data_IF_381489116090
#
_entry.id   IF_381489116090
#
_cell.length_a   1.000
_cell.length_b   1.000
_cell.length_c   1.000
_cell.angle_alpha   90.00
_cell.angle_beta   90.00
_cell.angle_gamma   90.00
#
_symmetry.space_group_name_H-M   'P 1'
#
loop_
_entity.id
_entity.type
_entity.pdbx_description
1 polymer ?
#
# COMPACT_ATOMS: atom_id res chain seq x y z
N UNK A 1 -1.76 -4.20 3.84
CA UNK A 1 -3.37 -4.77 3.46
C UNK A 1 -2.66 -4.61 2.08
N UNK A 2 -3.11 -6.19 1.03
CA UNK A 2 -3.03 -5.67 -0.41
C UNK A 2 -4.15 -5.90 -0.92
N UNK A 3 -4.78 -4.96 -2.12
CA UNK A 3 -5.45 -5.28 -2.41
C UNK A 3 -5.79 -5.84 -4.03
N UNK A 4 -6.59 -7.21 -3.91
CA UNK A 4 -6.46 -7.47 -5.23
C UNK A 4 -7.85 -7.27 -6.33
N UNK A 5 -7.20 -6.53 -7.12
CA UNK A 5 -8.34 -5.38 -7.64
C UNK A 5 -9.13 -6.66 -8.90
N UNK A 6 -9.87 -7.43 -9.17
CA UNK A 6 -10.29 -8.22 -10.06
C UNK A 6 -11.02 -7.62 -11.04
N UNK A 7 -11.43 -6.19 -10.91
CA UNK A 7 -12.66 -5.92 -11.92
C UNK A 7 -12.96 -4.19 -11.68
N UNK A 8 -14.39 -4.35 -11.49
CA UNK A 8 -14.27 -2.44 -11.42
C UNK A 8 -14.35 -2.11 -9.99
N UNK A 9 -13.14 -1.11 -10.03
CA UNK A 9 -12.80 -0.57 -8.74
C UNK A 9 -13.22 0.75 -8.91
N UNK A 10 -14.54 1.45 -8.40
CA UNK A 10 -15.16 2.13 -8.77
C UNK A 10 -16.47 3.33 -7.51
N UNK A 11 -15.87 4.45 -7.50
CA UNK A 11 -16.16 5.25 -6.53
C UNK A 11 -15.40 4.88 -5.32
N UNK A 12 -16.41 4.42 -4.12
CA UNK A 12 -16.24 3.74 -2.88
C UNK A 12 -15.08 2.77 -3.00
N UNK A 13 -15.36 1.82 -4.05
CA UNK A 13 -14.46 0.89 -4.18
C UNK A 13 -13.27 1.46 -4.91
N UNK A 14 -12.79 2.52 -5.46
CA UNK A 14 -11.83 3.13 -5.83
C UNK A 14 -11.07 3.43 -4.35
N UNK A 15 -11.72 3.99 -3.19
CA UNK A 15 -11.47 4.51 -2.36
C UNK A 15 -10.76 3.40 -1.21
N UNK A 16 -11.58 2.50 -1.38
CA UNK A 16 -11.10 0.92 -0.37
C UNK A 16 -9.59 0.90 -1.12
N UNK A 17 -9.67 0.48 -2.51
CA UNK A 17 -8.38 0.04 -2.98
C UNK A 17 -7.11 1.22 -2.69
N UNK A 18 -7.34 2.33 -2.62
CA UNK A 18 -6.42 3.52 -2.31
C UNK A 18 -5.96 3.71 -0.50
N UNK A 19 -6.80 3.25 -0.13
CA UNK A 19 -6.82 3.20 1.72
C UNK A 19 -5.49 1.45 1.72
N UNK A 20 -5.66 0.62 0.92
CA UNK A 20 -4.87 -0.46 1.08
C UNK A 20 -3.31 -0.08 0.89
N UNK A 21 -2.28 -0.98 1.32
CA UNK A 21 -0.34 -0.74 1.64
C UNK A 21 -0.23 -1.05 -0.03
N UNK A 22 -1.10 -1.57 0.05
CA UNK A 22 0.04 -2.51 -1.99
C UNK A 22 -1.56 -2.88 -2.43
N UNK A 23 -1.45 -2.45 -3.62
CA UNK A 23 -2.45 -2.85 -5.04
C UNK A 23 -1.82 -3.33 -6.33
N UNK A 24 -2.86 -4.33 -6.36
CA UNK A 24 -2.16 -5.72 -7.95
C UNK A 24 -3.81 -5.86 -8.54
N UNK A 25 -3.24 -5.35 -9.69
CA UNK A 25 -4.81 -5.15 -10.67
C UNK A 25 -4.87 -6.62 -11.62
N UNK A 26 -6.27 -7.26 -11.88
CA UNK A 26 -5.77 -8.04 -13.05
C UNK A 26 -6.30 -6.91 -14.39
N UNK A 27 -5.80 -8.00 -15.71
CA UNK A 27 -6.11 -7.04 -16.72
C UNK A 27 -7.63 -6.51 -16.75
N UNK A 28 -8.15 -7.24 -16.08
CA UNK A 28 -9.34 -7.09 -16.30
C UNK A 28 -9.93 -6.04 -15.45
N UNK A 29 -9.62 -5.09 -14.54
CA UNK A 29 -9.67 -4.27 -13.48
C UNK A 29 -10.05 -3.14 -13.98
N UNK A 30 -10.80 -2.02 -13.53
CA UNK A 30 -11.30 -0.68 -14.12
C UNK A 30 -10.94 0.18 -12.40
N UNK A 31 -10.43 1.47 -12.69
CA UNK A 31 -10.80 2.58 -11.46
C UNK A 31 -11.38 3.54 -12.21
N UNK A 32 -12.31 4.09 -11.39
CA UNK A 32 -12.83 5.71 -10.97
C UNK A 32 -13.19 6.45 -9.83
N UNK A 33 -13.11 7.66 -10.06
CA UNK A 33 -13.66 8.50 -8.46
C UNK A 33 -15.07 8.73 -9.34
N UNK A 34 -16.08 8.40 -9.93
CA UNK A 34 -17.09 8.19 -10.65
C UNK A 34 -18.51 9.49 -9.46
N UNK A 35 -18.46 9.72 -8.18
CA UNK A 35 -18.93 10.53 -7.73
C UNK A 35 -19.98 11.79 -7.97
N UNK A 36 -18.92 12.48 -8.73
CA UNK A 36 -19.31 14.02 -9.44
C UNK A 36 -20.41 13.23 -10.61
N UNK A 37 -20.59 12.33 -11.58
CA UNK A 37 -21.17 12.16 -12.18
C UNK A 37 -23.00 11.83 -11.22
N UNK A 38 -22.89 11.40 -10.14
CA UNK A 38 -23.80 11.17 -9.49
C UNK A 38 -23.74 12.50 -8.51
N UNK A 39 -23.68 13.44 -8.20
CA UNK A 39 -23.78 14.42 -7.82
C UNK A 39 -22.96 14.34 -6.44
N UNK A 40 -22.33 13.87 -5.91
CA UNK A 40 -21.83 13.80 -5.13
C UNK A 40 -19.72 13.93 -5.16
N UNK A 41 -19.51 14.18 -3.74
CA UNK A 41 -18.00 13.99 -3.87
C UNK A 41 -16.96 12.84 -3.29
N UNK A 42 -15.56 12.47 -3.22
CA UNK A 42 -14.87 11.44 -3.01
C UNK A 42 -14.88 11.66 -1.29
N UNK A 43 -15.71 11.04 -0.75
CA UNK A 43 -16.06 11.36 1.08
C UNK A 43 -15.22 10.08 1.52
N UNK A 44 -15.22 8.96 0.90
CA UNK A 44 -14.61 7.81 1.65
C UNK A 44 -12.85 7.67 1.69
N UNK A 45 -12.19 8.82 1.44
CA UNK A 45 -10.94 9.06 1.57
C UNK A 45 -10.27 9.39 -0.26
N UNK A 46 -10.51 9.49 -1.01
CA UNK A 46 -10.02 9.67 -2.04
C UNK A 46 -9.63 10.92 -2.44
N UNK A 47 -10.16 11.49 -2.00
CA UNK A 47 -9.91 13.37 -1.58
C UNK A 47 -8.34 13.81 -1.42
N UNK A 48 -8.31 12.54 -0.15
CA UNK A 48 -6.89 12.94 0.66
C UNK A 48 -5.61 11.77 -0.17
N UNK A 49 -5.94 10.69 -0.47
CA UNK A 49 -5.25 9.50 -0.56
C UNK A 49 -5.16 9.18 -2.20
N UNK A 50 -5.63 9.82 -3.13
CA UNK A 50 -5.67 9.56 -4.50
C UNK A 50 -4.37 10.31 -5.12
N UNK A 51 -4.69 12.04 -4.88
CA UNK A 51 -3.72 12.97 -4.86
C UNK A 51 -2.02 12.15 -4.90
N UNK A 52 -2.18 11.53 -3.97
CA UNK A 52 -0.65 11.10 -3.08
C UNK A 52 0.01 10.10 -3.49
N UNK A 53 -1.02 9.05 -4.14
CA UNK A 53 -0.67 8.16 -5.11
C UNK A 53 -0.34 8.79 -6.31
N UNK A 54 -0.95 8.79 -7.46
CA UNK A 54 -1.08 9.11 -8.31
C UNK A 54 -0.60 10.59 -8.95
N UNK A 55 -0.52 11.53 -7.80
CA UNK A 55 -0.63 13.52 -8.23
C UNK A 55 -1.58 13.89 -7.91
N UNK A 56 -1.44 15.47 -8.10
CA UNK A 56 -2.20 16.10 -8.44
C UNK A 56 -3.46 16.16 -9.63
N UNK A 57 -2.52 16.12 -10.76
CA UNK A 57 -3.03 16.15 -11.93
C UNK A 57 -4.03 14.96 -12.71
N UNK A 58 -3.89 14.47 -12.08
CA UNK A 58 -4.16 12.34 -12.49
C UNK A 58 -5.64 12.47 -11.75
N UNK A 59 -4.97 12.93 -10.25
CA UNK A 59 -6.33 12.39 -9.43
C UNK A 59 -7.20 13.47 -9.66
N UNK A 60 -7.48 14.61 -9.79
CA UNK A 60 -8.14 15.63 -10.64
C UNK A 60 -8.81 15.27 -11.50
N UNK A 61 -8.14 14.78 -12.49
CA UNK A 61 -8.52 14.34 -13.99
C UNK A 61 -9.90 13.05 -13.65
N UNK A 62 -9.38 11.91 -12.86
CA UNK A 62 -10.17 10.99 -12.29
C UNK A 62 -11.55 11.75 -11.54
N UNK A 63 -11.03 12.23 -10.43
CA UNK A 63 -12.56 13.14 -9.85
C UNK A 63 -13.40 13.89 -10.14
N UNK A 64 -12.84 14.81 -11.72
CA UNK A 64 -13.34 15.69 -12.01
C UNK A 64 -14.27 15.64 -13.23
N UNK A 65 -13.46 14.38 -13.93
CA UNK A 65 -14.48 13.95 -15.14
C UNK A 65 -15.58 12.88 -14.62
N UNK A 66 -14.76 11.73 -13.04
CA UNK A 66 -15.53 10.81 -12.98
C UNK A 66 -15.08 9.62 -14.38
N UNK A 67 -13.92 9.61 -15.13
CA UNK A 67 -14.30 8.54 -16.34
C UNK A 67 -13.35 7.40 -15.88
N UNK A 68 -13.45 6.42 -16.47
CA UNK A 68 -12.78 5.49 -16.00
C UNK A 68 -11.51 4.84 -16.39
N UNK A 69 -10.19 4.34 -16.24
CA UNK A 69 -8.80 4.46 -16.86
C UNK A 69 -8.91 2.76 -16.34
N UNK A 70 -8.30 1.85 -17.60
CA UNK A 70 -7.36 0.65 -17.29
C UNK A 70 -6.66 0.20 -16.33
N UNK A 71 -6.35 -0.89 -16.26
CA UNK A 71 -5.21 -1.59 -15.68
C UNK A 71 -3.77 -1.38 -15.93
N UNK A 72 -3.92 -0.56 -17.36
CA UNK A 72 -2.32 -0.33 -17.88
C UNK A 72 -2.57 0.72 -17.31
N UNK A 73 -3.39 1.98 -17.79
CA UNK A 73 -3.41 3.48 -17.63
C UNK A 73 -2.94 3.50 -16.04
N UNK A 74 -3.53 2.50 -14.85
CA UNK A 74 -3.44 2.70 -13.79
C UNK A 74 -1.87 2.13 -13.26
N UNK A 75 -1.50 1.21 -13.74
CA UNK A 75 0.10 1.00 -13.93
C UNK A 75 0.99 1.72 -14.34
N UNK A 76 0.44 2.67 -15.31
CA UNK A 76 1.42 3.71 -15.92
C UNK A 76 1.38 5.13 -14.93
N UNK A 77 0.37 4.98 -14.34
CA UNK A 77 0.25 6.18 -13.14
C UNK A 77 0.40 6.14 -11.62
N UNK A 78 0.97 4.52 -11.82
CA UNK A 78 1.30 4.37 -9.99
C UNK A 78 0.20 3.88 -8.81
N UNK A 79 -0.91 4.25 -9.55
CA UNK A 79 -1.75 3.34 -8.75
C UNK A 79 -2.09 2.74 -8.38
N UNK A 80 -1.49 1.42 -9.22
CA UNK A 80 -1.42 0.21 -9.23
C UNK A 80 -0.04 -0.02 -9.39
N UNK A 81 0.28 -1.47 -8.61
CA UNK A 81 2.30 -1.54 -8.73
C UNK A 81 2.47 -2.88 -9.54
N UNK A 82 1.16 -3.72 -10.00
CA UNK A 82 1.20 -4.61 -10.79
C UNK A 82 0.27 -4.83 -11.65
N UNK A 83 0.46 -5.69 -12.85
CA UNK A 83 -1.05 -5.95 -13.33
C UNK A 83 -0.93 -7.16 -14.20
N UNK A 84 -1.57 -8.01 -14.20
CA UNK A 84 -1.11 -9.55 -14.39
C UNK A 84 -2.57 -10.61 -15.10
N UNK A 85 -2.35 -11.60 -15.45
CA UNK A 85 -3.96 -12.08 -15.69
C UNK A 85 -4.88 -12.37 -14.55
N UNK A 86 -5.60 -12.27 -14.65
CA UNK A 86 -7.01 -12.56 -14.16
C UNK A 86 -6.78 -13.87 -13.26
N UNK A 87 -6.33 -15.11 -13.44
CA UNK A 87 -6.30 -16.44 -12.84
C UNK A 87 -4.61 -16.06 -12.35
N UNK A 88 -3.71 -14.91 -12.37
CA UNK A 88 -2.40 -14.64 -11.82
C UNK A 88 -2.60 -13.79 -10.38
N UNK A 89 -3.76 -13.28 -10.24
CA UNK A 89 -3.84 -12.06 -9.63
C UNK A 89 -4.01 -12.68 -8.49
N UNK A 90 -4.79 -13.46 -7.63
CA UNK A 90 -4.26 -14.46 -5.83
C UNK A 90 -2.71 -14.91 -6.09
N UNK A 91 -3.05 -15.69 -6.98
CA UNK A 91 -1.16 -15.69 -6.69
C UNK A 91 -0.19 -15.02 -6.40
N UNK A 92 0.01 -14.17 -7.42
CA UNK A 92 0.94 -13.01 -6.67
C UNK A 92 0.24 -12.16 -5.81
N UNK A 93 -0.45 -11.74 -5.00
CA UNK A 93 -1.04 -11.32 -3.87
C UNK A 93 -0.19 -12.04 -3.02
N UNK A 94 -0.71 -13.36 -2.65
CA UNK A 94 0.00 -14.22 -1.78
C UNK A 94 1.42 -14.57 -1.87
N UNK A 95 1.73 -14.67 -2.76
CA UNK A 95 3.50 -14.80 -3.12
C UNK A 95 4.02 -13.20 -2.55
N UNK A 96 3.35 -11.88 -2.84
CA UNK A 96 3.58 -10.93 -2.45
C UNK A 96 3.70 -11.01 -0.55
N UNK A 97 2.25 -11.20 -0.02
CA UNK A 97 2.06 -11.15 1.18
C UNK A 97 3.27 -12.42 2.31
N UNK A 98 3.90 -13.21 1.45
CA UNK A 98 4.37 -14.17 2.00
C UNK A 98 6.15 -13.54 2.22
N UNK A 99 6.33 -12.39 0.70
CA UNK A 99 7.81 -12.15 0.97
C UNK A 99 7.27 -10.84 2.04
N UNK A 100 6.00 -10.43 2.71
CA UNK A 100 6.25 -9.66 3.66
C UNK A 100 6.28 -10.45 4.97
N UNK A 101 5.77 -11.41 5.40
CA UNK A 101 5.46 -12.08 6.20
C UNK A 101 6.88 -13.14 6.43
N UNK A 102 7.38 -13.27 5.81
CA UNK A 102 9.12 -14.04 6.36
C UNK A 102 9.89 -12.47 7.31
N UNK A 103 9.12 -11.59 7.50
CA UNK A 103 10.38 -10.86 8.16
C UNK A 103 9.41 -10.41 9.45
N UNK A 104 10.03 -10.00 10.67
CA UNK A 104 9.94 -9.61 11.78
C UNK A 104 8.30 -8.84 12.10
N UNK A 105 7.24 -9.50 12.59
CA UNK A 105 6.28 -8.92 12.20
C UNK A 105 6.17 -7.22 13.45
N UNK A 106 6.42 -7.40 13.98
CA UNK A 106 6.98 -5.98 14.73
C UNK A 106 7.04 -4.90 13.58
N UNK A 107 8.48 -5.04 13.36
CA UNK A 107 8.98 -4.26 12.29
C UNK A 107 8.98 -3.99 11.23
N UNK A 108 7.44 -4.98 10.59
CA UNK A 108 6.67 -4.30 9.37
C UNK A 108 5.65 -3.50 9.79
N UNK A 109 5.19 -3.78 11.25
CA UNK A 109 3.95 -3.08 11.70
C UNK A 109 4.39 -1.50 11.97
N UNK A 110 5.82 -1.16 13.13
CA UNK A 110 6.42 -0.12 12.95
C UNK A 110 6.62 0.23 11.22
N UNK A 111 7.36 -0.14 10.17
CA UNK A 111 7.72 0.26 9.41
C UNK A 111 6.11 0.79 8.28
N UNK A 112 5.22 -0.12 8.17
CA UNK A 112 4.12 0.41 7.32
C UNK A 112 3.19 1.59 8.48
N UNK A 113 3.14 1.25 10.04
CA UNK A 113 3.04 2.95 10.56
C UNK A 113 3.82 4.32 10.35
N UNK A 114 4.97 3.84 10.22
CA UNK A 114 5.97 5.73 9.62
C UNK A 114 5.74 6.01 8.63
N UNK A 115 5.33 4.78 7.55
CA UNK A 115 5.17 5.33 6.22
C UNK A 115 4.20 5.92 5.96
N UNK A 116 2.90 5.64 6.86
CA UNK A 116 1.51 6.71 6.47
C UNK A 116 1.70 7.51 7.51
N UNK A 117 2.49 7.61 8.73
CA UNK A 117 2.80 9.09 9.56
C UNK A 117 3.76 10.02 9.04
N UNK A 118 4.60 9.82 8.16
CA UNK A 118 5.56 10.46 7.32
C UNK A 118 4.97 11.25 6.27
N UNK A 119 3.55 11.23 5.87
CA UNK A 119 2.80 11.77 4.62
C UNK A 119 2.65 12.96 5.49
N UNK A 120 2.52 13.52 6.68
CA UNK A 120 1.81 14.29 7.54
C UNK A 120 2.87 14.64 8.37
N UNK A 121 4.18 14.61 8.17
CA UNK A 121 5.37 14.81 9.33
C UNK A 121 6.35 16.06 8.23
N UNK A 122 6.99 16.81 8.53
CA UNK A 122 8.60 17.54 8.47
C UNK A 122 9.15 16.59 8.73
N UNK A 123 10.56 16.13 7.55
CA UNK A 123 11.70 15.64 7.63
C UNK A 123 11.90 15.73 9.08
N UNK A 124 12.28 16.65 9.83
CA UNK A 124 12.36 16.54 11.51
C UNK A 124 11.85 15.74 12.09
N UNK A 125 10.72 15.76 11.91
CA UNK A 125 10.02 15.12 13.00
C UNK A 125 9.52 13.20 12.50
N UNK A 126 9.83 13.52 11.41
CA UNK A 126 9.68 11.98 10.80
C UNK A 126 11.08 11.58 11.45
N UNK A 127 12.41 12.28 11.02
CA UNK A 127 13.56 11.51 11.50
C UNK A 127 13.42 11.21 13.27
N UNK A 128 13.12 12.29 14.00
CA UNK A 128 12.58 12.04 15.86
C UNK A 128 12.14 11.11 15.98
N UNK A 129 11.07 10.53 14.89
CA UNK A 129 9.81 9.80 15.29
C UNK A 129 10.85 8.38 15.08
N UNK A 130 11.12 8.16 13.78
CA UNK A 130 12.34 7.09 13.25
C UNK A 130 13.34 6.82 14.34
N UNK A 131 13.96 7.72 14.88
CA UNK A 131 15.26 7.51 16.14
C UNK A 131 14.80 6.71 16.99
N UNK A 132 13.72 7.09 17.76
CA UNK A 132 12.18 6.64 19.28
C UNK A 132 11.96 5.17 18.50
N UNK A 133 11.42 5.08 17.27
CA UNK A 133 10.94 3.76 16.91
C UNK A 133 12.14 2.81 16.78
N UNK A 134 13.30 2.98 16.04
CA UNK A 134 14.14 2.38 15.90
C UNK A 134 14.86 1.58 17.19
N UNK A 135 15.25 2.57 18.27
CA UNK A 135 15.74 2.44 19.73
C UNK A 135 15.35 1.21 19.99
N UNK A 136 13.75 1.19 19.96
CA UNK A 136 12.72 0.14 20.56
C UNK A 136 13.11 -1.24 19.79
N UNK A 137 13.28 -1.02 18.28
CA UNK A 137 13.41 -2.16 17.73
C UNK A 137 14.86 -2.64 17.80
N UNK A 138 15.91 -2.18 18.04
CA UNK A 138 16.54 -2.56 18.42
C UNK A 138 17.00 -3.90 19.57
N UNK A 139 16.35 -3.33 20.69
CA UNK A 139 15.80 -3.95 22.21
C UNK A 139 14.94 -5.64 22.07
N UNK A 140 14.29 -5.72 20.65
CA UNK A 140 13.32 -6.35 20.53
C UNK A 140 14.11 -7.91 20.36
N UNK A 141 13.51 -9.33 20.16
CA UNK A 141 13.75 -10.39 20.73
C UNK A 141 14.03 -10.92 19.24
N UNK A 142 13.01 -9.96 18.14
CA UNK A 142 13.08 -10.80 16.98
C UNK A 142 14.40 -10.37 16.42
N UNK A 143 15.07 -9.06 16.51
CA UNK A 143 15.82 -8.50 16.57
C UNK A 143 16.99 -8.93 16.55
N UNK A 144 17.30 -9.76 18.17
CA UNK A 144 18.40 -10.33 18.43
C UNK A 144 18.41 -12.16 17.44
N UNK A 145 17.13 -12.74 17.15
CA UNK A 145 16.48 -13.68 16.34
C UNK A 145 17.75 -13.10 15.00
N UNK A 146 17.04 -12.38 14.60
CA UNK A 146 17.30 -11.68 12.97
C UNK A 146 18.83 -11.79 12.73
N UNK A 147 19.66 -10.74 13.48
CA UNK A 147 21.65 -11.14 13.65
C UNK A 147 21.77 -12.63 13.64
N UNK A 148 21.42 -13.01 15.28
CA UNK A 148 21.86 -14.32 15.28
C UNK A 148 21.73 -15.91 14.30
N UNK A 149 20.85 -15.70 13.62
CA UNK A 149 19.96 -16.73 12.35
C UNK A 149 21.10 -15.84 10.71
N UNK A 150 21.16 -14.56 11.30
CA UNK A 150 22.59 -14.28 9.87
C UNK A 150 23.60 -14.52 10.04
N UNK A 151 24.23 -14.64 11.50
CA UNK A 151 25.85 -15.04 11.41
C UNK A 151 25.93 -16.39 11.51
N UNK A 152 24.76 -17.37 12.06
CA UNK A 152 24.63 -18.69 11.88
C UNK A 152 23.98 -19.10 10.19
N UNK A 153 23.83 -18.43 9.36
CA UNK A 153 23.07 -18.42 8.20
C UNK A 153 22.02 -19.67 8.04
N UNK A 154 21.05 -19.62 8.97
CA UNK A 154 20.11 -20.54 9.42
C UNK A 154 18.56 -19.68 9.02
N UNK A 155 17.98 -19.95 8.94
CA UNK A 155 16.17 -19.44 8.88
C UNK A 155 16.24 -19.06 10.13
N UNK A 156 15.49 -17.91 10.31
CA UNK A 156 15.01 -16.88 11.45
C UNK A 156 13.63 -17.60 11.98
N UNK A 157 13.45 -17.52 13.29
CA UNK A 157 11.90 -17.89 13.22
C UNK A 157 11.61 -16.51 14.22
N UNK A 158 10.45 -15.58 14.41
CA UNK A 158 9.96 -14.31 14.66
C UNK A 158 8.88 -14.88 15.43
N UNK A 159 8.79 -13.90 16.41
CA UNK A 159 7.59 -14.48 17.60
C UNK A 159 6.31 -13.27 17.49
N UNK A 160 7.43 -11.45 17.15
CA UNK A 160 6.36 -10.39 17.18
C UNK A 160 6.65 -9.59 18.26
N UNK A 161 7.58 -9.83 19.19
CA UNK A 161 7.88 -9.47 20.30
C UNK A 161 9.11 -8.96 20.38
#
# INVERSE_FOLDING_TARGET
>A
VIAAVNGAAIGAGCDLACMCDLRVASTSAAFAESFVKLGLIPGDGGAWLLPRIVGFSRAAEMALTGDKIDAETALAWGLVSRVVAPEELLPTCYALAQRIAVNPPGAVKLARRMLRQACDQTLVEALITAASNQGGAHQSRDHREAVAAFLEKRTPHFRGD
#
